data_IF_948677538787
#
_entry.id   IF_948677538787
#
_cell.length_a   1.000
_cell.length_b   1.000
_cell.length_c   1.000
_cell.angle_alpha   90.00
_cell.angle_beta   90.00
_cell.angle_gamma   90.00
#
_symmetry.space_group_name_H-M   'P 1'
#
loop_
_entity.id
_entity.type
_entity.pdbx_description
1 polymer ?
#
# COMPACT_ATOMS: atom_id res chain seq x y z
N UNK A 1 -6.52 15.10 22.60
CA UNK A 1 -7.44 15.49 21.41
C UNK A 1 -6.51 16.42 20.62
N UNK A 2 -6.89 16.19 19.31
CA UNK A 2 -6.41 17.13 18.62
C UNK A 2 -7.28 18.21 17.94
N UNK A 3 -7.19 19.38 16.93
CA UNK A 3 -8.63 19.52 16.47
C UNK A 3 -9.18 19.26 15.46
N UNK A 4 -8.95 17.79 15.19
CA UNK A 4 -9.91 17.36 13.87
C UNK A 4 -10.17 16.14 15.02
N UNK A 5 -9.21 15.53 15.89
CA UNK A 5 -9.90 14.44 16.25
C UNK A 5 -9.75 14.01 17.99
N UNK A 6 -10.51 12.96 18.77
CA UNK A 6 -10.23 13.00 19.78
C UNK A 6 -9.90 11.54 20.00
N UNK A 7 -9.40 10.51 20.87
CA UNK A 7 -9.08 9.57 20.86
C UNK A 7 -9.64 9.28 22.85
N UNK A 8 -10.19 8.54 22.72
CA UNK A 8 -10.59 7.90 24.31
C UNK A 8 -10.21 6.42 24.38
N UNK A 9 -9.53 6.57 25.61
CA UNK A 9 -9.06 4.88 25.83
C UNK A 9 -9.69 4.86 27.18
N UNK A 10 -9.92 3.24 26.83
CA UNK A 10 -10.52 2.35 28.44
C UNK A 10 -12.06 3.39 28.55
N UNK A 11 -12.95 3.44 27.29
CA UNK A 11 -13.89 3.80 27.92
C UNK A 11 -15.08 3.15 28.39
N UNK A 12 -16.09 3.82 29.20
CA UNK A 12 -17.33 2.85 29.96
C UNK A 12 -17.91 2.76 29.36
N UNK A 13 -18.04 2.33 28.30
CA UNK A 13 -19.20 2.18 27.53
C UNK A 13 -19.90 0.56 28.00
N UNK A 14 -20.75 0.30 27.40
CA UNK A 14 -21.52 -0.98 27.69
C UNK A 14 -20.92 -1.89 26.31
N UNK A 15 -20.87 -3.00 26.29
CA UNK A 15 -20.06 -3.86 25.71
C UNK A 15 -21.06 -4.31 24.58
N UNK A 16 -22.02 -4.58 25.11
CA UNK A 16 -23.23 -4.73 24.26
C UNK A 16 -24.25 -3.95 23.65
N UNK A 17 -23.85 -2.69 23.97
CA UNK A 17 -24.48 -1.76 22.90
C UNK A 17 -23.22 -1.11 21.79
N UNK A 18 -21.89 -1.56 22.17
CA UNK A 18 -20.48 -1.71 21.04
C UNK A 18 -21.02 -2.34 20.24
N UNK A 19 -21.09 -3.94 20.47
CA UNK A 19 -21.46 -5.05 19.53
C UNK A 19 -22.83 -4.36 18.72
N UNK A 20 -23.89 -3.94 19.36
CA UNK A 20 -24.88 -3.69 18.65
C UNK A 20 -24.45 -2.96 17.39
N UNK A 21 -24.08 -1.59 17.92
CA UNK A 21 -23.10 -0.72 17.11
C UNK A 21 -22.31 -1.49 15.68
N UNK A 22 -21.55 -2.20 16.03
CA UNK A 22 -20.74 -2.99 14.88
C UNK A 22 -21.38 -3.77 14.05
N UNK A 23 -22.49 -3.95 14.62
CA UNK A 23 -23.88 -5.05 13.87
C UNK A 23 -24.80 -4.19 12.85
N UNK A 24 -24.52 -3.07 13.30
CA UNK A 24 -25.57 -2.08 12.36
C UNK A 24 -24.32 -1.55 11.42
N UNK A 25 -23.21 -1.24 12.06
CA UNK A 25 -22.07 -0.75 10.91
C UNK A 25 -21.92 -2.01 9.85
N UNK A 26 -22.12 -3.30 10.15
CA UNK A 26 -21.54 -3.88 8.70
C UNK A 26 -22.95 -4.58 7.59
N UNK A 27 -24.13 -3.84 8.64
CA UNK A 27 -25.24 -3.87 8.02
C UNK A 27 -25.34 -2.61 6.87
N UNK A 28 -24.74 -1.45 7.26
CA UNK A 28 -24.89 -0.34 7.04
C UNK A 28 -23.70 -0.45 5.36
N UNK A 29 -22.46 -1.22 5.69
CA UNK A 29 -21.52 -1.38 5.07
C UNK A 29 -21.80 -2.33 3.67
N UNK A 30 -22.57 -2.90 3.88
CA UNK A 30 -23.58 -3.89 3.35
C UNK A 30 -24.63 -3.58 1.81
N UNK A 31 -24.60 -2.41 2.60
CA UNK A 31 -26.17 -1.73 2.10
C UNK A 31 -25.74 -0.27 1.32
N UNK A 32 -24.16 -0.03 1.23
CA UNK A 32 -23.62 1.76 0.32
C UNK A 32 -23.08 1.17 -0.87
N UNK A 33 -23.46 2.07 -1.38
CA UNK A 33 -23.16 2.00 -2.44
C UNK A 33 -21.96 2.61 -3.09
N UNK A 34 -21.32 4.00 -2.46
CA UNK A 34 -20.77 4.98 -2.57
C UNK A 34 -19.29 4.60 -1.71
N UNK A 35 -18.47 4.47 -2.75
CA UNK A 35 -16.53 4.01 -2.17
C UNK A 35 -16.66 4.96 -1.14
N UNK A 36 -16.34 6.11 -1.18
CA UNK A 36 -16.02 6.75 0.06
C UNK A 36 -16.98 6.65 1.23
N UNK A 37 -18.14 6.34 1.05
CA UNK A 37 -19.23 6.28 2.40
C UNK A 37 -18.76 5.00 2.98
N UNK A 38 -18.11 4.00 2.09
CA UNK A 38 -18.13 2.09 2.21
C UNK A 38 -16.64 2.82 3.19
N UNK A 39 -15.34 3.28 2.98
CA UNK A 39 -14.32 3.84 3.26
C UNK A 39 -14.54 4.13 4.78
N UNK A 40 -15.17 5.25 4.77
CA UNK A 40 -15.87 5.77 6.64
C UNK A 40 -16.58 4.90 7.02
N UNK A 41 -16.69 3.72 6.87
CA UNK A 41 -18.13 2.96 7.51
C UNK A 41 -16.61 1.63 8.23
N UNK A 42 -15.75 1.57 6.74
CA UNK A 42 -14.78 0.70 7.45
C UNK A 42 -13.95 1.10 8.22
N UNK A 43 -13.20 2.64 8.36
CA UNK A 43 -12.46 2.79 9.04
C UNK A 43 -13.21 2.97 10.89
N UNK A 44 -14.85 3.39 10.61
CA UNK A 44 -15.73 3.41 11.82
C UNK A 44 -15.51 2.09 12.36
N UNK A 45 -15.68 1.13 11.77
CA UNK A 45 -15.75 -0.21 11.99
C UNK A 45 -14.72 -0.91 13.10
N UNK A 46 -13.24 -0.65 12.25
CA UNK A 46 -11.91 -1.15 12.37
C UNK A 46 -11.65 -0.37 14.01
N UNK A 47 -11.90 0.81 14.39
CA UNK A 47 -12.16 1.43 15.60
C UNK A 47 -12.82 1.17 16.58
N UNK A 48 -13.97 0.51 16.10
CA UNK A 48 -14.93 0.11 17.14
C UNK A 48 -14.88 -1.66 17.48
N UNK A 49 -13.90 -2.42 16.39
CA UNK A 49 -13.85 -3.98 16.73
C UNK A 49 -11.93 -3.84 17.12
N UNK A 50 -11.35 -2.90 16.90
CA UNK A 50 -9.82 -3.50 17.08
C UNK A 50 -9.32 -3.37 18.08
N UNK A 51 -9.98 -2.05 19.15
CA UNK A 51 -9.50 -1.38 20.37
C UNK A 51 -8.10 -0.49 20.20
N UNK A 52 -7.49 -0.09 21.00
CA UNK A 52 -6.21 1.26 20.61
C UNK A 52 -4.91 0.35 20.96
N UNK A 53 -3.96 0.50 20.05
CA UNK A 53 -2.81 0.19 20.56
C UNK A 53 -1.84 1.54 20.48
N UNK A 54 -1.07 1.82 21.70
CA UNK A 54 -0.38 3.05 22.26
C UNK A 54 0.64 3.34 22.25
N UNK A 55 2.02 3.18 20.72
CA UNK A 55 3.19 2.86 21.01
C UNK A 55 4.36 4.54 21.41
N UNK A 56 4.46 3.95 22.49
CA UNK A 56 5.40 5.14 23.10
C UNK A 56 6.52 4.79 22.51
N UNK A 57 6.95 6.21 21.96
CA UNK A 57 8.55 6.67 21.34
C UNK A 57 9.63 7.22 22.06
N UNK A 58 10.21 7.18 22.54
CA UNK A 58 11.20 8.02 23.08
C UNK A 58 12.77 8.01 22.23
N UNK A 59 13.60 9.16 22.71
CA UNK A 59 15.06 9.21 22.10
C UNK A 59 15.76 10.39 22.57
N UNK A 60 17.39 10.66 22.44
CA UNK A 60 18.15 11.35 23.46
C UNK A 60 18.14 12.87 22.83
N UNK A 61 17.43 13.26 21.84
CA UNK A 61 17.16 14.46 21.42
C UNK A 61 16.04 14.61 20.86
N UNK A 62 15.34 15.53 20.49
CA UNK A 62 14.07 15.92 19.83
C UNK A 62 14.19 15.95 18.39
N UNK A 63 15.09 16.00 17.73
CA UNK A 63 15.56 15.83 15.95
C UNK A 63 15.27 14.40 16.13
N UNK A 64 16.24 13.43 16.79
CA UNK A 64 15.82 12.28 16.95
C UNK A 64 14.10 11.54 16.99
N UNK A 65 13.77 12.05 17.74
CA UNK A 65 12.29 12.05 18.31
C UNK A 65 11.67 11.87 17.59
N UNK A 66 11.81 13.59 16.61
CA UNK A 66 11.40 13.67 15.40
C UNK A 66 11.22 12.60 14.19
N UNK A 67 12.53 12.10 13.91
CA UNK A 67 12.89 11.15 12.70
C UNK A 67 11.92 10.11 13.36
N UNK A 68 12.74 9.53 14.82
CA UNK A 68 12.01 8.08 14.85
C UNK A 68 10.32 8.04 14.60
N UNK A 69 9.53 9.38 14.96
CA UNK A 69 8.30 8.99 14.95
C UNK A 69 8.01 9.15 13.78
N UNK A 70 8.40 9.95 12.78
CA UNK A 70 7.98 9.88 11.47
C UNK A 70 8.40 8.27 10.66
N UNK A 71 9.19 8.02 10.53
CA UNK A 71 9.81 6.60 10.49
C UNK A 71 8.37 5.63 11.14
N UNK A 72 8.28 5.75 11.90
CA UNK A 72 7.21 4.96 12.73
C UNK A 72 5.54 5.36 12.10
N UNK A 73 5.65 6.62 12.13
CA UNK A 73 4.08 6.86 11.32
C UNK A 73 4.23 6.29 9.66
N UNK A 74 5.21 5.99 9.37
CA UNK A 74 5.38 5.62 7.43
C UNK A 74 5.14 4.16 7.58
N UNK A 75 5.70 3.37 8.36
CA UNK A 75 5.86 2.27 8.59
C UNK A 75 4.12 1.79 8.68
N UNK A 76 3.94 2.61 9.77
CA UNK A 76 2.15 2.45 10.23
C UNK A 76 1.44 2.22 8.72
N UNK A 77 1.41 3.36 8.17
CA UNK A 77 0.76 4.01 6.69
C UNK A 77 0.71 2.75 5.99
N UNK A 78 2.13 2.22 5.53
CA UNK A 78 2.53 1.19 4.60
C UNK A 78 1.64 -0.32 5.09
N UNK A 79 1.77 -0.41 6.27
CA UNK A 79 0.88 -1.70 7.19
C UNK A 79 -0.49 -1.82 6.88
N UNK A 80 -0.97 -0.49 7.37
CA UNK A 80 -2.37 -0.27 6.65
C UNK A 80 -2.77 -0.51 5.45
N UNK A 81 -2.07 0.13 4.39
CA UNK A 81 -2.37 -0.06 2.86
C UNK A 81 -1.96 -1.61 2.94
N UNK A 82 -1.34 -1.94 2.97
CA UNK A 82 -0.72 -3.80 2.95
C UNK A 82 -1.89 -4.61 3.28
N UNK A 83 -2.78 -4.20 4.37
CA UNK A 83 -3.65 -4.94 4.93
C UNK A 83 -4.87 -4.81 4.26
N UNK A 84 -5.14 -3.62 3.35
CA UNK A 84 -5.92 -3.26 2.47
C UNK A 84 -6.51 -3.73 1.58
N UNK A 85 -5.55 -3.33 0.54
CA UNK A 85 -4.82 -3.65 -0.46
C UNK A 85 -3.87 -5.19 -0.91
N UNK A 86 -2.98 -5.35 -0.22
CA UNK A 86 -2.38 -6.07 -0.49
C UNK A 86 -0.83 -5.77 -0.38
N UNK A 87 -0.38 -6.84 -1.14
CA UNK A 87 1.23 -6.52 -1.34
C UNK A 87 2.24 -7.41 -2.35
N UNK A 88 2.74 -6.64 -3.34
CA UNK A 88 3.59 -7.46 -4.80
C UNK A 88 5.17 -7.54 -4.53
N UNK A 89 5.30 -8.24 -5.26
CA UNK A 89 7.20 -7.90 -4.96
C UNK A 89 7.65 -6.59 -5.50
N UNK A 90 8.59 -6.43 -4.50
CA UNK A 90 9.18 -5.00 -4.49
C UNK A 90 10.73 -5.36 -5.90
N UNK A 91 11.11 -3.91 -5.80
CA UNK A 91 12.44 -3.32 -6.11
C UNK A 91 12.20 -3.52 -7.75
N UNK A 92 10.73 -3.18 -8.17
CA UNK A 92 10.25 -3.20 -9.52
C UNK A 92 9.82 -4.24 -10.41
N UNK A 93 9.77 -5.34 -9.45
CA UNK A 93 9.69 -6.86 -9.98
C UNK A 93 8.16 -7.18 -10.45
N UNK A 94 6.94 -6.31 -9.42
CA UNK A 94 5.54 -6.76 -10.10
C UNK A 94 5.40 -5.61 -11.29
N UNK A 95 6.47 -4.80 -11.76
CA UNK A 95 6.01 -4.03 -13.41
C UNK A 95 6.92 -4.66 -14.24
N UNK A 96 7.56 -5.75 -14.13
CA UNK A 96 8.49 -6.80 -14.94
C UNK A 96 7.83 -7.38 -15.27
N UNK A 97 7.01 -7.92 -14.28
CA UNK A 97 6.21 -9.25 -14.30
C UNK A 97 4.78 -8.94 -15.06
N UNK A 98 4.43 -7.58 -15.01
CA UNK A 98 2.95 -7.23 -15.83
C UNK A 98 3.39 -6.90 -17.63
N UNK A 99 5.19 -7.26 -17.90
CA UNK A 99 5.38 -6.30 -19.56
C UNK A 99 4.90 -7.56 -20.17
N UNK A 100 4.45 -8.93 -19.68
CA UNK A 100 3.78 -10.12 -20.78
C UNK A 100 1.75 -10.06 -20.93
N UNK A 101 1.30 -8.97 -19.78
CA UNK A 101 0.11 -8.68 -20.38
C UNK A 101 -0.15 -7.50 -21.13
N UNK A 102 1.13 -6.92 -21.65
CA UNK A 102 1.68 -5.86 -22.93
C UNK A 102 1.34 -6.89 -24.28
N UNK A 103 1.94 -7.88 -24.38
CA UNK A 103 1.64 -8.86 -25.33
C UNK A 103 0.32 -9.52 -25.89
N UNK A 104 -0.68 -8.94 -25.23
CA UNK A 104 -2.11 -9.40 -25.05
C UNK A 104 -2.71 -8.36 -26.18
N UNK A 105 -2.27 -7.01 -26.32
CA UNK A 105 -2.91 -6.22 -26.55
C UNK A 105 -2.53 -5.33 -27.97
N UNK A 106 -3.60 -5.84 -29.30
CA UNK A 106 -4.12 -5.83 -30.06
C UNK A 106 -3.99 -4.87 -30.79
N UNK A 107 -2.42 -3.71 -31.10
CA UNK A 107 -2.52 -2.74 -31.18
C UNK A 107 -3.72 -2.39 -32.67
N UNK A 108 -4.48 -1.01 -33.21
CA UNK A 108 -5.36 -1.10 -34.16
C UNK A 108 -4.40 -0.37 -35.01
N UNK A 109 -3.57 0.23 -34.63
CA UNK A 109 -2.59 1.29 -35.56
C UNK A 109 -1.18 1.64 -34.97
N UNK A 110 0.06 2.18 -36.04
CA UNK A 110 0.94 1.74 -35.45
C UNK A 110 1.34 2.84 -34.18
N UNK A 111 0.65 4.22 -34.15
CA UNK A 111 0.86 5.13 -33.54
C UNK A 111 0.76 4.35 -32.18
N UNK A 112 -0.78 3.92 -31.72
CA UNK A 112 -1.03 2.68 -30.89
C UNK A 112 0.23 2.11 -30.30
N UNK A 113 0.67 1.25 -31.61
CA UNK A 113 1.40 0.05 -30.98
C UNK A 113 3.10 0.97 -30.46
N UNK A 114 3.52 2.10 -31.06
CA UNK A 114 4.48 3.12 -30.23
C UNK A 114 3.83 3.42 -28.75
N UNK A 115 2.68 3.40 -28.75
CA UNK A 115 2.32 3.63 -27.05
C UNK A 115 2.60 2.37 -26.18
N UNK A 116 2.29 1.21 -26.90
CA UNK A 116 2.44 0.40 -26.49
C UNK A 116 4.24 -0.01 -26.20
N UNK A 117 4.78 0.31 -26.84
CA UNK A 117 6.25 0.16 -26.86
C UNK A 117 6.97 1.32 -25.94
N UNK A 118 6.02 2.24 -25.92
CA UNK A 118 6.51 3.08 -25.03
C UNK A 118 6.41 2.79 -23.37
N UNK A 119 5.15 2.39 -23.12
CA UNK A 119 4.69 1.73 -21.66
C UNK A 119 5.62 0.76 -21.36
N UNK A 120 5.93 -0.35 -22.30
CA UNK A 120 7.22 -1.51 -21.76
C UNK A 120 8.28 -1.12 -21.66
N UNK A 121 8.89 0.00 -22.41
CA UNK A 121 10.10 0.70 -21.75
C UNK A 121 9.68 1.64 -20.52
N UNK A 122 8.93 2.28 -19.70
CA UNK A 122 8.38 2.88 -18.87
C UNK A 122 8.38 1.88 -17.51
N UNK A 123 7.90 0.32 -17.34
CA UNK A 123 7.73 -0.64 -16.96
C UNK A 123 9.04 -1.10 -16.47
N UNK A 124 9.84 -1.20 -16.61
CA UNK A 124 11.37 -1.79 -16.87
C UNK A 124 12.19 -0.22 -15.86
N UNK A 125 11.85 0.86 -16.08
CA UNK A 125 12.51 1.72 -15.77
C UNK A 125 12.78 2.02 -14.05
N UNK A 126 11.80 1.87 -13.58
CA UNK A 126 12.07 1.63 -11.92
C UNK A 126 13.15 0.74 -11.41
N UNK A 127 13.18 -1.09 -11.85
CA UNK A 127 14.14 -1.43 -11.52
C UNK A 127 15.67 -1.62 -12.38
N UNK A 128 15.89 -0.83 -13.13
CA UNK A 128 16.70 -0.57 -13.89
C UNK A 128 17.50 0.77 -13.16
N UNK A 129 16.98 2.03 -12.71
CA UNK A 129 17.47 3.12 -11.99
C UNK A 129 17.85 2.08 -10.08
N UNK A 130 16.86 1.46 -9.89
CA UNK A 130 17.36 0.90 -8.76
C UNK A 130 18.95 -0.08 -8.51
N UNK A 131 18.78 -0.73 -9.74
CA UNK A 131 20.15 -1.38 -9.88
C UNK A 131 21.07 -0.47 -10.33
N UNK A 132 21.20 0.30 -11.18
CA UNK A 132 22.11 1.92 -11.73
C UNK A 132 22.70 2.15 -10.38
N UNK A 133 21.63 2.59 -9.25
CA UNK A 133 21.84 3.15 -7.70
C UNK A 133 22.94 2.17 -6.97
N UNK A 134 22.23 1.31 -7.25
CA UNK A 134 23.52 -0.01 -6.45
C UNK A 134 24.76 -0.22 -7.13
N UNK A 135 25.13 0.20 -8.29
CA UNK A 135 26.40 0.06 -9.19
C UNK A 135 25.94 -1.03 -9.74
N UNK A 136 24.86 -2.01 -10.21
CA UNK A 136 24.81 -2.78 -11.48
C UNK A 136 24.49 -2.28 -12.83
N UNK A 137 24.50 -3.15 -13.60
CA UNK A 137 24.01 -2.55 -15.27
C UNK A 137 22.71 -3.24 -15.18
N UNK A 138 22.08 -1.68 -15.59
CA UNK A 138 20.59 -2.15 -14.63
C UNK A 138 19.69 -2.65 -16.01
N UNK A 139 20.28 -2.76 -17.19
CA UNK A 139 19.75 -3.29 -18.18
C UNK A 139 19.66 -5.11 -18.02
N UNK A 140 20.81 -5.66 -17.88
CA UNK A 140 21.47 -6.97 -17.60
C UNK A 140 20.34 -7.28 -16.01
N UNK A 141 20.18 -7.06 -15.44
CA UNK A 141 19.63 -6.96 -14.19
C UNK A 141 17.79 -7.19 -14.89
N UNK A 142 17.68 -6.52 -15.40
CA UNK A 142 15.88 -6.42 -15.97
C UNK A 142 16.05 -7.72 -17.00
N UNK A 143 16.87 -7.77 -17.49
CA UNK A 143 16.87 -9.37 -18.24
C UNK A 143 16.91 -10.14 -17.83
N UNK A 144 17.90 -10.35 -16.71
CA UNK A 144 18.38 -11.41 -15.77
C UNK A 144 16.55 -11.45 -15.04
N UNK A 145 16.07 -10.93 -14.35
CA UNK A 145 15.07 -10.89 -13.91
C UNK A 145 13.44 -11.64 -14.41
N UNK A 146 13.61 -10.66 -15.78
CA UNK A 146 12.42 -11.57 -16.74
C UNK A 146 12.69 -12.82 -17.23
N UNK A 147 13.71 -14.02 -16.54
CA UNK A 147 14.22 -15.17 -17.18
C UNK A 147 13.86 -16.21 -16.17
N UNK A 148 13.31 -15.12 -14.61
CA UNK A 148 12.98 -15.62 -13.68
C UNK A 148 11.33 -15.83 -13.23
N UNK A 149 11.10 -16.95 -11.70
CA UNK A 149 9.94 -17.02 -11.92
C UNK A 149 9.00 -15.84 -10.95
N UNK A 150 7.72 -16.11 -11.59
CA UNK A 150 6.94 -14.55 -11.03
C UNK A 150 7.05 -13.77 -9.65
N UNK A 151 7.12 -12.72 -9.55
CA UNK A 151 7.24 -12.56 -7.93
C UNK A 151 9.07 -12.80 -7.45
N UNK A 152 10.22 -13.19 -8.11
CA UNK A 152 11.37 -13.04 -8.03
C UNK A 152 12.00 -12.45 -8.56
N UNK A 153 13.11 -11.76 -7.90
CA UNK A 153 14.13 -10.85 -8.51
C UNK A 153 15.32 -11.16 -7.84
N UNK A 154 15.95 -9.80 -8.21
CA UNK A 154 17.64 -9.90 -8.05
C UNK A 154 17.86 -9.41 -6.36
N UNK A 155 18.83 -10.13 -5.39
CA UNK A 155 18.96 -9.51 -3.81
C UNK A 155 20.52 -9.12 -3.92
#
# INVERSE_FOLDING_TARGET
>A
MTKDNSLIVDGAGDKKAIEDRISQIKSELDRTESDFAREKLQERLAKLSGGVAVLKVGAATESELKEKKSRIEDALQATRAAVEEGSVAGGGVALVDALPALDSIDASDKDEEVGVGIIRKALEAPMRAIAQNAGYEGSVVVEHVKGMGKGEGLN
#
